data_IF_896867504158
#
_entry.id   IF_896867504158
#
_cell.length_a   1.000
_cell.length_b   1.000
_cell.length_c   1.000
_cell.angle_alpha   90.00
_cell.angle_beta   90.00
_cell.angle_gamma   90.00
#
_symmetry.space_group_name_H-M   'P 1'
#
loop_
_entity.id
_entity.type
_entity.pdbx_description
1 polymer ?
#
# COMPACT_ATOMS: atom_id res chain seq x y z
N UNK A 1 -10.43 2.50 -16.63
CA UNK A 1 -9.68 2.45 -15.02
C UNK A 1 -10.89 2.30 -13.99
N UNK A 2 -11.64 0.93 -13.53
CA UNK A 2 -11.65 0.99 -12.61
C UNK A 2 -12.17 1.37 -11.16
N UNK A 3 -12.50 2.28 -10.36
CA UNK A 3 -12.92 2.86 -9.46
C UNK A 3 -13.11 2.15 -8.52
N UNK A 4 -12.10 2.34 -7.11
CA UNK A 4 -12.34 1.09 -5.97
C UNK A 4 -13.69 0.63 -6.43
N UNK A 5 -15.10 1.58 -5.60
CA UNK A 5 -16.09 1.28 -5.54
C UNK A 5 -16.63 0.02 -6.39
N UNK A 6 -16.18 0.02 -7.92
CA UNK A 6 -16.84 -0.58 -9.17
C UNK A 6 -15.84 -1.83 -8.66
N UNK A 7 -14.69 -1.85 -8.67
CA UNK A 7 -13.93 -3.31 -8.36
C UNK A 7 -14.54 -4.23 -6.99
N UNK A 8 -15.28 -3.49 -6.27
CA UNK A 8 -15.44 -4.30 -4.73
C UNK A 8 -17.27 -4.64 -5.25
N UNK A 9 -17.68 -4.35 -5.74
CA UNK A 9 -18.97 -4.32 -5.96
C UNK A 9 -18.82 -5.81 -7.26
N UNK A 10 -17.61 -5.63 -8.01
CA UNK A 10 -18.00 -6.92 -9.43
C UNK A 10 -17.14 -8.04 -8.07
N UNK A 11 -15.91 -7.70 -7.32
CA UNK A 11 -15.68 -9.27 -6.52
C UNK A 11 -16.79 -9.82 -5.77
N UNK A 12 -17.51 -8.83 -4.92
CA UNK A 12 -18.81 -9.11 -4.14
C UNK A 12 -19.36 -9.90 -5.13
N UNK A 13 -19.91 -9.46 -6.31
CA UNK A 13 -20.78 -10.48 -7.49
C UNK A 13 -19.89 -11.38 -7.99
N UNK A 14 -18.62 -12.24 -7.85
CA UNK A 14 -18.19 -13.42 -8.16
C UNK A 14 -17.15 -13.44 -8.94
N UNK A 15 -16.53 -12.00 -8.94
CA UNK A 15 -15.61 -11.35 -10.08
C UNK A 15 -14.18 -12.20 -9.75
N UNK A 16 -13.29 -12.94 -10.17
CA UNK A 16 -12.46 -13.54 -9.69
C UNK A 16 -10.84 -12.64 -10.35
N UNK A 17 -10.50 -11.38 -10.24
CA UNK A 17 -9.96 -10.43 -11.08
C UNK A 17 -8.09 -11.18 -10.77
N UNK A 18 -7.66 -11.94 -11.63
CA UNK A 18 -6.44 -12.35 -11.77
C UNK A 18 -4.91 -11.41 -11.20
N UNK A 19 -5.57 -10.01 -11.88
CA UNK A 19 -4.60 -8.93 -11.73
C UNK A 19 -5.46 -7.89 -11.25
N UNK A 20 -4.06 -6.84 -10.80
CA UNK A 20 -4.78 -5.08 -10.34
C UNK A 20 -3.29 -4.45 -10.23
N UNK A 21 -3.93 -3.70 -11.90
CA UNK A 21 -3.10 -2.59 -11.95
C UNK A 21 -2.89 -1.38 -11.39
N UNK A 22 -1.64 -1.33 -10.65
CA UNK A 22 -1.26 -0.07 -10.07
C UNK A 22 -0.26 0.64 -10.46
N UNK A 23 -0.45 1.78 -10.34
CA UNK A 23 1.13 2.72 -10.22
C UNK A 23 0.74 4.06 -9.56
N UNK A 24 2.11 4.43 -9.12
CA UNK A 24 2.59 5.74 -8.16
C UNK A 24 3.13 4.81 -7.01
N UNK A 25 3.78 5.48 -5.92
CA UNK A 25 4.29 5.17 -4.84
C UNK A 25 4.18 6.18 -3.65
N UNK A 26 3.39 7.70 -4.28
CA UNK A 26 3.56 8.82 -3.40
C UNK A 26 2.02 8.57 -2.14
N UNK A 27 2.68 8.28 -0.99
CA UNK A 27 1.39 8.18 -0.47
C UNK A 27 0.51 9.73 -0.03
N UNK A 28 -0.70 9.26 0.48
CA UNK A 28 -1.43 10.61 1.08
C UNK A 28 -0.96 11.60 1.69
N UNK A 29 -1.16 12.90 1.78
CA UNK A 29 -0.81 13.68 2.19
C UNK A 29 -1.70 13.62 3.94
N UNK A 30 -2.65 13.37 3.77
CA UNK A 30 -3.82 12.95 4.63
C UNK A 30 -3.46 11.03 5.70
N UNK A 31 -2.51 10.61 4.90
CA UNK A 31 -2.34 9.66 5.67
C UNK A 31 -3.04 8.62 5.24
N UNK A 32 -4.23 8.81 5.01
CA UNK A 32 -5.23 7.91 4.20
C UNK A 32 -4.75 6.59 3.26
N UNK A 33 -4.82 5.65 3.18
CA UNK A 33 -4.26 4.41 2.48
C UNK A 33 -4.89 4.42 0.89
N UNK A 34 -3.93 4.94 0.10
CA UNK A 34 -4.47 4.66 -1.16
C UNK A 34 -3.42 3.36 -2.27
N UNK A 35 -3.96 3.39 -3.79
CA UNK A 35 -3.32 2.41 -4.10
C UNK A 35 -1.49 2.09 -4.31
N UNK A 36 -1.06 3.28 -3.06
CA UNK A 36 0.36 3.37 -2.91
C UNK A 36 0.58 2.45 -2.14
N UNK A 37 -0.07 1.77 -1.33
CA UNK A 37 -0.07 0.64 -0.34
C UNK A 37 0.50 -0.61 -0.70
N UNK A 38 0.07 -0.88 -2.52
CA UNK A 38 0.72 -1.64 -3.27
C UNK A 38 1.97 -1.67 -3.75
N UNK A 39 2.65 -0.80 -3.33
CA UNK A 39 4.52 -0.12 -3.38
C UNK A 39 4.93 -0.84 -2.88
N UNK A 40 6.03 -1.58 -3.56
CA UNK A 40 7.37 -2.00 -2.69
C UNK A 40 7.65 -0.94 -1.43
N UNK A 41 7.57 0.68 -1.39
CA UNK A 41 8.32 1.38 -0.44
C UNK A 41 6.73 2.02 0.51
N UNK A 42 6.31 1.25 0.32
CA UNK A 42 4.76 1.67 1.15
C UNK A 42 5.49 0.91 2.80
N UNK A 43 5.51 2.32 3.36
CA UNK A 43 5.92 1.68 5.02
C UNK A 43 4.77 1.57 5.69
N UNK A 44 4.66 0.08 6.07
CA UNK A 44 3.48 -0.45 6.64
C UNK A 44 4.17 -1.30 8.35
N UNK A 45 3.73 -0.57 9.25
CA UNK A 45 4.15 -1.19 10.86
C UNK A 45 3.44 -2.28 10.74
N UNK A 46 3.62 -3.27 11.74
CA UNK A 46 3.57 -4.62 12.16
C UNK A 46 4.12 -5.00 13.55
N UNK A 47 3.38 -5.88 14.03
CA UNK A 47 3.48 -5.95 15.49
C UNK A 47 4.09 -7.80 15.47
N UNK A 48 5.26 -8.09 16.18
CA UNK A 48 5.56 -9.01 16.46
C UNK A 48 5.80 -9.01 18.07
N UNK A 49 5.33 -10.24 18.96
CA UNK A 49 6.04 -10.22 19.99
C UNK A 49 6.11 -9.01 21.20
N UNK A 50 5.01 -7.96 20.60
CA UNK A 50 4.71 -6.86 21.49
C UNK A 50 6.02 -5.80 21.08
N UNK A 51 6.09 -6.07 19.66
CA UNK A 51 7.64 -4.87 19.29
C UNK A 51 6.73 -4.51 17.54
N UNK A 52 6.61 -3.20 17.62
CA UNK A 52 6.07 -2.66 16.66
C UNK A 52 7.70 -2.93 15.31
N UNK A 53 6.98 -3.05 14.54
CA UNK A 53 8.43 -2.99 12.93
C UNK A 53 7.77 -2.20 12.17
N UNK A 54 8.49 -1.37 11.54
CA UNK A 54 8.22 -1.12 10.47
C UNK A 54 8.76 -1.69 8.91
N UNK A 55 7.99 -2.44 8.35
CA UNK A 55 8.55 -2.45 6.74
C UNK A 55 9.18 -1.57 6.08
N UNK A 56 10.76 -1.28 5.93
CA UNK A 56 11.15 -0.62 5.20
C UNK A 56 12.26 -1.33 4.25
N UNK A 57 11.55 -1.33 3.10
CA UNK A 57 12.35 -1.89 1.99
C UNK A 57 13.44 -1.16 1.97
N UNK A 58 14.42 -0.67 2.49
CA UNK A 58 15.77 -0.37 1.63
C UNK A 58 16.79 -1.12 1.94
N UNK A 59 17.24 -0.93 0.59
CA UNK A 59 19.04 -0.72 0.84
C UNK A 59 19.08 0.75 1.32
N UNK A 60 19.39 1.11 2.67
CA UNK A 60 19.80 2.55 3.28
C UNK A 60 21.15 3.21 2.69
N UNK A 61 20.71 3.84 1.35
CA UNK A 61 21.78 4.95 1.34
C UNK A 61 21.17 6.32 2.00
N UNK A 62 22.28 7.41 2.81
CA UNK A 62 21.03 7.73 3.92
C UNK A 62 20.75 8.82 3.28
N UNK A 63 20.08 9.79 3.80
CA UNK A 63 19.31 10.95 3.78
C UNK A 63 17.74 10.82 4.21
N UNK A 64 17.88 11.42 5.39
CA UNK A 64 16.70 11.73 6.13
C UNK A 64 15.14 11.96 5.40
N UNK A 65 14.13 11.36 5.67
CA UNK A 65 12.60 11.43 5.22
C UNK A 65 11.79 10.89 6.20
N UNK A 66 11.68 11.76 7.26
CA UNK A 66 10.32 11.91 7.99
C UNK A 66 9.33 12.28 7.08
N UNK A 67 8.57 11.96 7.57
CA UNK A 67 6.91 12.19 7.21
C UNK A 67 6.36 13.05 8.61
#
# INVERSE_FOLDING_TARGET
>A
MQNRQQLITAINEGLEPKYLFFWGHTPSPTGEITKSCLSQWYEASFEIDDKIISKHSTHKHGGAKTC
#
